data_IF_050567457691
#
_entry.id   IF_050567457691
#
_cell.length_a   1.000
_cell.length_b   1.000
_cell.length_c   1.000
_cell.angle_alpha   90.00
_cell.angle_beta   90.00
_cell.angle_gamma   90.00
#
_symmetry.space_group_name_H-M   'P 1'
#
loop_
_entity.id
_entity.type
_entity.pdbx_description
1 polymer ?
#
# COMPACT_ATOMS: atom_id res chain seq x y z
N UNK A 1 40.98 26.54 8.22
CA UNK A 1 40.29 25.62 7.99
C UNK A 1 39.06 25.52 8.62
N UNK A 2 37.91 25.45 7.88
CA UNK A 2 36.73 25.49 8.85
C UNK A 2 36.46 24.67 10.29
N UNK A 3 36.71 25.53 11.24
CA UNK A 3 36.07 24.65 12.60
C UNK A 3 35.06 23.89 13.06
N UNK A 4 34.03 23.89 11.96
CA UNK A 4 32.70 23.49 12.18
C UNK A 4 32.64 22.19 11.96
N UNK A 5 33.33 21.65 11.00
CA UNK A 5 33.08 20.42 9.96
C UNK A 5 33.77 19.30 11.38
N UNK A 6 34.73 20.21 12.56
CA UNK A 6 34.94 19.07 13.17
C UNK A 6 33.83 18.50 14.85
N UNK A 7 32.85 19.58 14.19
CA UNK A 7 32.09 19.25 15.25
C UNK A 7 30.92 18.51 14.58
N UNK A 8 30.27 18.87 13.80
CA UNK A 8 29.30 18.57 12.61
C UNK A 8 29.34 17.08 11.93
N UNK A 9 30.55 16.89 11.98
CA UNK A 9 30.95 15.55 10.91
C UNK A 9 31.40 14.19 11.75
N UNK A 10 30.97 13.34 12.70
CA UNK A 10 31.71 12.18 13.20
C UNK A 10 32.50 11.42 12.01
N UNK A 11 31.72 11.24 11.17
CA UNK A 11 32.55 10.18 10.00
C UNK A 11 33.58 10.73 9.52
N UNK A 12 34.87 10.10 9.62
CA UNK A 12 36.16 10.65 9.27
C UNK A 12 36.25 11.09 7.87
N UNK A 13 35.91 9.65 7.09
CA UNK A 13 36.12 9.56 5.81
C UNK A 13 35.29 10.73 4.84
N UNK A 14 33.88 10.80 5.12
CA UNK A 14 32.99 11.90 4.96
C UNK A 14 33.58 13.15 5.21
N UNK A 15 33.93 13.70 6.46
CA UNK A 15 34.85 14.92 7.05
C UNK A 15 36.10 15.12 5.82
N UNK A 16 36.83 14.09 5.62
CA UNK A 16 38.31 14.44 4.52
C UNK A 16 38.08 14.73 3.25
N UNK A 17 36.59 13.71 3.00
CA UNK A 17 36.00 13.90 1.54
C UNK A 17 35.54 15.48 1.16
N UNK A 18 34.70 16.31 2.21
CA UNK A 18 33.86 17.46 2.62
C UNK A 18 35.45 18.58 2.57
N UNK A 19 36.47 18.15 3.17
CA UNK A 19 37.41 18.88 3.44
C UNK A 19 38.17 19.23 1.95
N UNK A 20 38.46 18.16 1.43
CA UNK A 20 39.04 18.36 -0.33
C UNK A 20 38.06 19.09 -1.25
N UNK A 21 36.38 18.22 -1.23
CA UNK A 21 35.76 19.17 -1.84
C UNK A 21 35.48 21.10 -1.57
N UNK A 22 35.51 21.38 -0.27
CA UNK A 22 36.37 22.47 0.28
C UNK A 22 37.37 23.43 -0.51
N UNK A 23 38.29 22.37 -0.40
CA UNK A 23 39.56 23.01 -0.97
C UNK A 23 39.50 23.05 -2.62
N UNK A 24 38.74 22.27 -3.06
CA UNK A 24 38.17 22.72 -4.62
C UNK A 24 37.53 23.30 -5.20
N UNK A 25 36.36 23.80 -4.43
CA UNK A 25 35.44 24.65 -4.22
C UNK A 25 34.83 25.38 -3.29
N UNK A 26 35.65 26.10 -2.31
CA UNK A 26 35.75 27.50 -1.65
C UNK A 26 34.13 28.14 -1.48
N UNK A 27 33.82 28.25 -2.79
CA UNK A 27 32.42 28.79 -2.93
C UNK A 27 31.07 27.95 -2.26
N UNK A 28 31.57 26.68 -1.85
CA UNK A 28 30.57 25.72 -1.52
C UNK A 28 30.36 25.90 -0.43
N UNK A 29 31.24 26.33 0.76
CA UNK A 29 31.49 26.58 1.78
C UNK A 29 30.10 26.89 3.00
N UNK A 30 29.59 27.94 2.33
CA UNK A 30 27.84 28.33 2.51
C UNK A 30 26.90 27.66 2.27
N UNK A 31 26.80 26.79 0.85
CA UNK A 31 25.98 25.66 0.45
C UNK A 31 25.75 24.50 1.37
N UNK A 32 27.17 23.89 2.11
CA UNK A 32 27.11 22.75 2.39
C UNK A 32 27.15 23.15 4.41
N UNK A 33 27.65 24.34 4.70
CA UNK A 33 27.17 25.05 5.93
C UNK A 33 25.98 25.07 6.56
N UNK A 34 24.93 25.77 5.49
CA UNK A 34 23.73 25.53 5.45
C UNK A 34 23.24 24.27 5.34
N UNK A 35 23.62 23.43 4.57
CA UNK A 35 23.03 22.19 4.50
C UNK A 35 23.19 21.19 5.64
N UNK A 36 24.40 21.50 6.24
CA UNK A 36 24.62 20.97 7.63
C UNK A 36 23.57 21.76 8.62
N UNK A 37 23.47 23.32 9.14
CA UNK A 37 22.00 23.90 9.97
C UNK A 37 21.13 23.45 9.25
N UNK A 38 20.67 23.13 8.37
CA UNK A 38 19.40 22.46 7.80
C UNK A 38 19.27 21.17 8.33
N UNK A 39 20.11 20.41 8.38
CA UNK A 39 19.87 18.36 8.88
C UNK A 39 20.10 19.05 10.30
N UNK A 40 20.97 19.73 11.07
CA UNK A 40 20.85 19.42 12.52
C UNK A 40 19.93 20.21 13.38
N UNK A 41 19.12 21.25 12.20
CA UNK A 41 18.08 21.89 12.99
C UNK A 41 16.72 20.73 12.56
N UNK A 42 16.80 19.81 11.63
CA UNK A 42 15.51 18.92 11.50
C UNK A 42 16.41 17.87 12.18
N UNK A 43 17.20 17.57 12.94
CA UNK A 43 17.63 16.50 13.81
C UNK A 43 17.21 17.33 15.20
N UNK A 44 17.42 18.27 15.52
CA UNK A 44 16.81 19.20 16.78
C UNK A 44 15.29 18.82 16.67
N UNK A 45 14.95 18.97 15.18
CA UNK A 45 13.39 18.56 14.96
C UNK A 45 13.16 17.32 15.57
N UNK A 46 13.58 16.47 15.60
CA UNK A 46 13.74 14.87 16.12
C UNK A 46 13.69 14.74 17.39
N UNK A 47 15.36 15.15 17.58
CA UNK A 47 15.32 15.07 18.85
C UNK A 47 15.06 16.06 20.45
N UNK A 48 14.54 17.11 19.97
CA UNK A 48 13.62 18.20 20.25
C UNK A 48 13.20 18.81 19.91
N UNK A 49 11.86 17.88 19.51
CA UNK A 49 10.34 17.99 20.00
C UNK A 49 10.22 18.60 21.17
N UNK A 50 10.25 19.74 21.58
CA UNK A 50 9.89 20.58 23.06
C UNK A 50 8.80 19.38 23.37
N UNK A 51 8.99 18.78 24.39
CA UNK A 51 7.46 18.93 25.50
C UNK A 51 6.87 19.42 24.90
N UNK A 52 5.61 20.35 24.19
CA UNK A 52 4.26 20.58 24.18
C UNK A 52 4.08 19.44 25.11
N UNK A 53 3.27 19.78 26.12
CA UNK A 53 2.57 18.93 27.10
C UNK A 53 1.68 18.05 26.06
N UNK A 54 1.66 16.79 26.40
CA UNK A 54 0.74 15.47 25.27
C UNK A 54 -0.44 15.69 25.77
N UNK A 55 -1.24 16.45 27.02
CA UNK A 55 -2.28 16.96 27.27
C UNK A 55 -2.70 18.29 26.74
N UNK A 56 -1.55 18.87 26.31
CA UNK A 56 -2.53 20.48 25.51
C UNK A 56 -2.59 20.12 23.87
N UNK A 57 -1.83 18.70 23.12
CA UNK A 57 -2.53 18.66 21.83
C UNK A 57 -3.57 17.85 22.04
N UNK A 58 -4.43 16.91 22.85
CA UNK A 58 -5.26 16.22 23.15
C UNK A 58 -6.11 16.66 23.68
N UNK A 59 -6.14 17.85 24.45
CA UNK A 59 -7.27 19.03 25.04
C UNK A 59 -8.42 19.63 24.38
N UNK A 60 -7.80 19.91 22.99
CA UNK A 60 -8.97 20.11 22.56
C UNK A 60 -9.47 18.83 21.45
N UNK A 61 -9.37 17.90 21.50
CA UNK A 61 -9.64 16.75 20.75
C UNK A 61 -11.57 17.16 20.64
N UNK A 62 -11.86 17.00 19.03
CA UNK A 62 -12.99 16.95 18.42
C UNK A 62 -14.01 15.45 18.51
N UNK A 63 -12.84 14.63 18.09
CA UNK A 63 -13.15 13.07 18.02
C UNK A 63 -12.22 12.45 18.44
N UNK A 64 -12.39 11.41 19.27
CA UNK A 64 -11.78 10.25 19.47
C UNK A 64 -12.32 8.66 19.25
N UNK A 65 -11.74 8.00 18.00
CA UNK A 65 -12.26 6.67 17.84
C UNK A 65 -11.22 5.48 18.71
N UNK A 66 -11.54 4.56 19.27
CA UNK A 66 -11.24 4.13 19.97
C UNK A 66 -10.52 3.01 19.49
N UNK A 67 -9.37 2.15 19.93
CA UNK A 67 -9.10 1.04 19.53
C UNK A 67 -8.71 0.26 18.00
N UNK A 68 -8.27 1.05 17.67
CA UNK A 68 -8.68 0.84 16.09
C UNK A 68 -7.15 0.43 15.32
N UNK A 69 -7.27 -0.45 14.66
CA UNK A 69 -6.69 -1.64 14.26
C UNK A 69 -5.53 -0.84 12.97
N UNK A 70 -4.22 -0.70 12.90
CA UNK A 70 -3.42 0.05 12.43
C UNK A 70 -2.42 -1.29 11.77
N UNK A 71 -2.20 -0.93 10.51
CA UNK A 71 -1.18 -1.56 8.91
C UNK A 71 -0.03 -0.77 9.39
N UNK A 72 0.01 0.42 9.38
CA UNK A 72 1.01 1.69 8.52
C UNK A 72 0.29 3.23 9.44
N UNK A 73 1.01 3.79 10.32
CA UNK A 73 2.84 3.67 10.50
C UNK A 73 3.23 2.77 10.96
N UNK A 74 2.94 1.76 12.10
CA UNK A 74 3.11 0.52 12.52
C UNK A 74 1.94 -0.59 12.70
N UNK A 75 2.25 -1.77 12.74
CA UNK A 75 1.14 -2.59 12.96
C UNK A 75 0.76 -2.88 14.41
N UNK A 76 0.18 -1.66 15.21
CA UNK A 76 -0.44 -1.74 16.42
C UNK A 76 -1.79 -1.41 16.40
N UNK A 77 -2.49 -1.13 17.62
CA UNK A 77 -3.63 -1.05 17.85
C UNK A 77 -3.67 0.77 18.59
N UNK A 78 -4.42 1.58 17.90
CA UNK A 78 -3.79 3.42 18.38
C UNK A 78 -5.25 3.94 18.63
N UNK A 79 -5.89 4.78 19.38
CA UNK A 79 -6.86 5.68 19.06
C UNK A 79 -6.81 6.50 18.11
N UNK A 80 -7.50 7.42 17.37
CA UNK A 80 -7.32 8.22 16.24
C UNK A 80 -7.98 9.42 17.39
N UNK A 81 -7.27 10.41 17.72
CA UNK A 81 -7.58 11.82 17.79
C UNK A 81 -7.64 12.68 17.05
N UNK A 82 -8.84 13.55 16.33
CA UNK A 82 -8.68 14.34 15.97
C UNK A 82 -9.10 15.83 16.57
N UNK A 83 -8.09 16.75 16.35
CA UNK A 83 -8.25 17.66 16.58
C UNK A 83 -8.65 18.74 15.54
N UNK A 84 -8.67 20.45 15.62
CA UNK A 84 -9.08 21.34 15.02
C UNK A 84 -7.67 21.44 13.85
N UNK A 85 -6.35 21.00 14.30
CA UNK A 85 -5.47 20.85 13.26
C UNK A 85 -4.80 19.63 13.44
N UNK A 86 -4.78 18.66 13.73
CA UNK A 86 -3.86 17.54 13.75
C UNK A 86 -4.75 16.40 14.25
N UNK A 87 -4.32 14.86 13.02
CA UNK A 87 -4.81 13.61 13.17
C UNK A 87 -3.78 13.22 13.92
N UNK A 88 -4.26 12.59 15.41
CA UNK A 88 -3.10 12.09 16.44
C UNK A 88 -3.36 10.63 16.87
N UNK A 89 -1.97 9.90 17.00
CA UNK A 89 -2.30 8.37 16.98
C UNK A 89 -1.62 8.20 18.41
N UNK A 90 -2.94 8.30 19.17
CA UNK A 90 -2.18 7.78 20.70
C UNK A 90 -2.45 6.36 21.49
N UNK A 91 -1.60 5.95 22.22
CA UNK A 91 -1.29 4.67 22.40
C UNK A 91 -1.93 4.55 23.87
N UNK A 92 -3.29 4.07 23.76
CA UNK A 92 -3.88 4.17 25.32
C UNK A 92 -3.27 3.10 26.17
N UNK A 93 -2.20 2.63 26.15
CA UNK A 93 -1.40 1.23 26.96
C UNK A 93 -0.31 1.78 27.36
N UNK A 94 0.41 2.94 26.64
CA UNK A 94 1.44 3.97 27.44
C UNK A 94 1.14 5.34 27.68
N UNK A 95 0.02 5.95 27.58
CA UNK A 95 -0.63 6.89 28.01
C UNK A 95 0.16 7.80 26.85
N UNK A 96 0.43 7.54 25.61
CA UNK A 96 1.66 8.41 25.30
C UNK A 96 1.11 8.79 23.39
N UNK A 97 1.21 9.69 22.95
CA UNK A 97 1.26 10.36 21.41
C UNK A 97 2.59 9.73 20.72
N UNK A 98 2.06 8.84 19.63
CA UNK A 98 3.31 7.71 19.06
C UNK A 98 3.15 8.39 17.90
N UNK A 99 2.01 8.90 17.12
CA UNK A 99 2.20 9.89 16.16
C UNK A 99 1.45 10.75 15.78
N UNK A 100 1.49 12.02 15.09
CA UNK A 100 0.85 13.39 14.98
C UNK A 100 1.07 14.24 13.37
N UNK A 101 0.13 14.30 13.18
CA UNK A 101 -0.26 14.50 11.56
C UNK A 101 -0.73 15.83 11.53
N UNK A 102 -0.48 17.05 10.77
CA UNK A 102 -1.33 18.04 10.82
C UNK A 102 -2.43 17.62 9.83
N UNK A 103 -3.68 18.30 9.51
CA UNK A 103 -4.54 18.16 8.77
C UNK A 103 -4.53 18.42 7.50
N UNK A 104 -3.80 20.10 7.55
CA UNK A 104 -3.55 20.64 6.06
C UNK A 104 -2.23 19.92 5.51
N UNK A 105 -1.49 18.58 5.82
CA UNK A 105 -0.29 18.14 5.11
C UNK A 105 -1.07 16.86 4.49
N UNK A 106 -2.54 15.99 4.98
CA UNK A 106 -3.05 14.86 3.83
C UNK A 106 -3.69 15.49 2.61
N UNK A 107 -3.33 14.77 1.54
CA UNK A 107 -4.08 15.38 0.46
C UNK A 107 -5.66 14.61 0.12
N UNK A 108 -5.32 12.96 0.69
CA UNK A 108 -6.98 12.92 -0.06
C UNK A 108 -7.11 10.92 1.41
N UNK A 109 -7.99 10.45 1.38
CA UNK A 109 -8.04 9.43 2.36
C UNK A 109 -8.75 8.02 0.84
N UNK A 110 -9.01 7.17 1.38
CA UNK A 110 -9.65 6.34 0.70
C UNK A 110 -10.60 4.72 2.05
N UNK A 111 -11.94 4.62 1.24
CA UNK A 111 -12.17 3.68 2.53
C UNK A 111 -12.44 2.48 1.36
N UNK A 112 -12.29 1.56 1.57
CA UNK A 112 -12.54 -0.07 0.40
C UNK A 112 -12.93 -1.01 1.34
N UNK A 113 -13.66 -2.03 0.81
CA UNK A 113 -14.15 -3.73 1.48
C UNK A 113 -12.36 -4.35 1.47
N UNK A 114 -11.81 -4.74 2.56
CA UNK A 114 -10.74 -5.49 2.69
C UNK A 114 -10.96 -6.73 1.77
N UNK A 115 -10.02 -6.87 1.57
CA UNK A 115 -9.58 -8.24 -0.06
C UNK A 115 -10.03 -9.24 0.78
N UNK A 116 -10.39 -10.43 0.36
CA UNK A 116 -9.96 -12.08 1.03
C UNK A 116 -10.19 -12.09 2.68
N UNK A 117 -11.16 -11.37 3.07
CA UNK A 117 -11.88 -11.44 4.16
C UNK A 117 -13.34 -12.19 4.21
N UNK A 118 -13.72 -13.11 4.81
CA UNK A 118 -14.84 -14.04 5.06
C UNK A 118 -15.48 -12.92 6.00
N UNK A 119 -14.82 -12.04 7.07
CA UNK A 119 -15.89 -11.51 7.58
C UNK A 119 -15.63 -9.81 7.04
N UNK A 120 -16.46 -9.35 6.88
CA UNK A 120 -16.76 -8.35 6.61
C UNK A 120 -15.98 -7.25 7.36
N UNK A 121 -15.48 -6.48 6.22
CA UNK A 121 -14.02 -5.88 7.20
C UNK A 121 -13.63 -4.60 6.03
N UNK A 122 -13.56 -3.19 6.44
CA UNK A 122 -12.73 -1.90 5.85
C UNK A 122 -11.80 -1.69 6.18
N UNK A 123 -10.96 -1.76 4.94
CA UNK A 123 -9.48 -0.62 5.21
C UNK A 123 -9.50 0.70 4.54
N UNK A 124 -8.96 1.48 5.48
CA UNK A 124 -8.64 3.07 5.05
C UNK A 124 -7.45 3.11 4.95
N UNK A 125 -7.20 3.86 3.59
CA UNK A 125 -5.64 4.56 3.90
C UNK A 125 -5.92 6.21 3.31
N UNK A 126 -5.42 6.91 4.29
CA UNK A 126 -5.29 7.99 4.45
C UNK A 126 -3.86 8.54 3.74
N UNK A 127 -3.34 9.65 2.65
CA UNK A 127 -2.21 10.29 1.67
C UNK A 127 -2.07 11.68 2.26
N UNK A 128 -0.68 11.39 2.71
CA UNK A 128 0.08 12.56 2.92
C UNK A 128 0.63 12.90 1.90
N UNK A 129 0.75 14.16 1.52
CA UNK A 129 1.37 14.74 0.24
C UNK A 129 2.77 14.56 0.01
N UNK A 130 3.93 14.07 0.94
CA UNK A 130 4.80 13.93 1.01
C UNK A 130 5.53 12.91 2.45
N UNK A 131 4.43 12.11 2.90
CA UNK A 131 4.62 11.16 3.82
C UNK A 131 4.04 9.56 3.16
N UNK A 132 4.60 8.46 3.79
CA UNK A 132 3.73 7.41 3.73
C UNK A 132 2.67 6.98 4.22
N UNK A 133 1.57 6.11 3.47
CA UNK A 133 0.27 6.26 4.22
C UNK A 133 -0.12 6.26 5.42
N UNK A 134 -0.87 6.40 5.99
CA UNK A 134 -1.32 5.88 7.29
C UNK A 134 -2.54 5.13 6.80
N UNK A 135 -2.58 3.39 7.08
CA UNK A 135 -3.47 2.65 6.53
C UNK A 135 -3.26 2.07 7.94
N UNK A 136 -5.51 2.00 8.00
CA UNK A 136 -5.98 0.97 9.32
C UNK A 136 -7.03 -0.15 8.99
N UNK A 137 -7.73 -0.57 9.76
CA UNK A 137 -9.17 -1.41 9.30
C UNK A 137 -10.17 -1.57 10.34
N UNK A 138 -11.34 -1.78 10.40
CA UNK A 138 -12.24 -1.86 11.14
C UNK A 138 -13.20 -3.06 10.50
N UNK A 139 -13.12 -3.86 11.24
CA UNK A 139 -13.76 -5.53 11.18
C UNK A 139 -15.28 -5.28 11.63
N UNK A 140 -16.31 -5.45 11.01
CA UNK A 140 -17.86 -5.51 11.29
C UNK A 140 -18.17 -5.95 12.63
N UNK A 141 -17.49 -7.70 13.10
CA UNK A 141 -17.76 -8.10 14.51
C UNK A 141 -16.91 -7.73 15.64
N UNK A 142 -16.12 -6.05 15.43
CA UNK A 142 -15.75 -5.79 16.27
C UNK A 142 -16.21 -3.97 16.59
N UNK A 143 -16.91 -3.73 17.53
CA UNK A 143 -17.14 -2.71 17.87
C UNK A 143 -16.28 -1.65 18.09
N UNK A 144 -16.69 -0.31 17.70
CA UNK A 144 -15.58 0.70 17.78
C UNK A 144 -16.20 1.82 18.40
N UNK A 145 -15.52 2.57 19.82
CA UNK A 145 -16.22 3.02 20.52
C UNK A 145 -15.60 4.41 19.83
N UNK A 146 -16.59 5.30 19.87
CA UNK A 146 -16.73 6.86 19.46
C UNK A 146 -16.83 7.86 20.26
N UNK A 147 -15.98 8.82 20.82
CA UNK A 147 -16.28 9.65 21.94
C UNK A 147 -16.18 11.39 20.52
N UNK A 148 -17.40 11.92 20.59
CA UNK A 148 -17.58 13.18 19.83
C UNK A 148 -17.57 14.79 20.81
N UNK A 149 -16.97 15.45 20.68
CA UNK A 149 -17.22 16.26 21.64
C UNK A 149 -18.68 16.86 21.41
N UNK A 150 -19.15 17.53 22.78
CA UNK A 150 -21.04 17.56 22.99
C UNK A 150 -21.47 16.84 22.87
N UNK A 151 -21.79 15.41 22.25
CA UNK A 151 -22.62 14.15 22.31
C UNK A 151 -21.97 13.28 23.20
N UNK A 152 -22.90 12.29 23.32
CA UNK A 152 -22.37 11.38 24.48
C UNK A 152 -21.49 10.37 23.60
N UNK A 153 -20.92 9.45 24.80
CA UNK A 153 -20.13 8.61 23.97
C UNK A 153 -21.01 7.23 23.08
N UNK A 154 -20.47 6.47 22.12
CA UNK A 154 -21.58 5.57 21.50
C UNK A 154 -20.49 4.58 20.98
N UNK A 155 -20.80 3.56 20.75
CA UNK A 155 -20.42 2.54 20.15
C UNK A 155 -20.76 2.04 18.56
N UNK A 156 -19.97 1.82 17.66
CA UNK A 156 -20.38 1.54 17.11
C UNK A 156 -20.43 0.21 16.30
N UNK A 157 -21.33 -1.02 16.31
CA UNK A 157 -21.57 -1.71 15.47
C UNK A 157 -21.71 -2.16 14.36
N UNK A 158 -23.28 -1.66 13.72
CA UNK A 158 -23.11 -1.26 12.00
C UNK A 158 -22.55 -0.33 11.55
N UNK A 159 -22.63 -0.34 9.75
CA UNK A 159 -22.21 1.08 9.13
C UNK A 159 -20.91 2.01 9.38
N UNK A 160 -20.02 1.33 10.19
CA UNK A 160 -18.68 2.06 10.56
C UNK A 160 -18.00 2.90 9.63
N UNK A 161 -17.64 2.03 8.41
CA UNK A 161 -17.06 2.13 6.93
C UNK A 161 -17.73 4.40 6.46
N UNK A 162 -19.47 4.03 7.02
CA UNK A 162 -19.75 5.16 5.99
C UNK A 162 -19.31 6.31 7.71
N UNK A 163 -20.00 6.25 8.77
CA UNK A 163 -19.67 6.97 9.93
C UNK A 163 -18.57 7.41 9.90
N UNK A 164 -17.08 6.58 10.13
CA UNK A 164 -15.87 6.74 10.07
C UNK A 164 -15.64 7.91 8.98
N UNK A 165 -16.00 7.72 7.65
CA UNK A 165 -15.64 8.09 6.55
C UNK A 165 -16.10 9.81 6.98
N UNK A 166 -17.42 9.71 6.92
CA UNK A 166 -17.97 11.26 7.69
C UNK A 166 -17.46 11.77 8.68
N UNK A 167 -17.04 11.38 9.52
CA UNK A 167 -16.01 12.02 10.58
C UNK A 167 -15.07 12.32 10.41
N UNK A 168 -14.36 11.63 9.60
CA UNK A 168 -12.70 12.13 9.14
C UNK A 168 -12.74 13.04 7.60
N UNK A 169 -14.31 12.99 6.93
CA UNK A 169 -14.18 14.23 6.59
C UNK A 169 -14.97 15.53 6.87
N UNK A 170 -15.56 15.37 8.42
CA UNK A 170 -16.34 16.81 8.62
C UNK A 170 -15.50 17.04 9.61
N UNK A 171 -14.36 16.46 10.14
CA UNK A 171 -13.69 16.93 11.70
C UNK A 171 -11.94 16.96 10.90
N UNK A 172 -11.40 16.23 10.20
CA UNK A 172 -10.39 16.24 9.97
C UNK A 172 -9.92 16.97 8.23
N UNK A 173 -11.02 17.22 7.36
CA UNK A 173 -11.23 17.42 6.48
C UNK A 173 -10.53 17.06 5.28
N UNK A 174 -10.52 15.44 6.04
CA UNK A 174 -10.12 14.57 4.41
C UNK A 174 -11.06 14.15 3.58
N UNK A 175 -10.54 14.16 2.48
CA UNK A 175 -11.86 13.65 1.27
C UNK A 175 -12.18 11.82 1.43
N UNK A 176 -12.58 11.30 1.73
CA UNK A 176 -12.55 9.76 1.63
C UNK A 176 -13.31 9.17 0.30
N UNK A 177 -12.57 8.74 -0.41
CA UNK A 177 -13.06 8.31 -1.57
C UNK A 177 -13.35 6.72 -1.54
N UNK A 178 -14.55 6.17 -2.46
CA UNK A 178 -15.06 4.94 -1.78
C UNK A 178 -15.29 4.45 -2.92
N UNK A 179 -15.20 3.29 -3.39
CA UNK A 179 -16.03 2.45 -4.52
C UNK A 179 -17.25 2.55 -4.29
N UNK A 180 -17.41 2.23 -5.81
CA UNK A 180 -18.76 2.60 -6.59
C UNK A 180 -19.12 1.71 -8.11
N UNK A 181 -20.57 1.24 -7.70
CA UNK A 181 -20.98 0.60 -8.86
C UNK A 181 -20.78 1.68 -10.19
N UNK A 182 -20.83 2.48 -10.33
CA UNK A 182 -20.70 3.29 -11.09
C UNK A 182 -19.08 3.84 -11.54
N UNK A 183 -18.57 3.50 -11.11
CA UNK A 183 -16.80 4.18 -11.42
C UNK A 183 -16.57 2.52 -11.98
N UNK A 184 -16.57 1.33 -11.38
CA UNK A 184 -15.84 -0.44 -11.24
C UNK A 184 -16.60 -0.86 -10.79
N UNK A 185 -16.40 -1.90 -11.09
CA UNK A 185 -17.22 -3.40 -10.47
C UNK A 185 -16.23 -4.60 -11.58
N UNK A 186 -16.15 -5.41 -10.99
CA UNK A 186 -15.49 -6.88 -11.41
C UNK A 186 -16.76 -7.75 -12.68
N UNK A 187 -15.57 -8.15 -13.36
CA UNK A 187 -16.53 -9.37 -14.07
C UNK A 187 -16.58 -10.74 -13.15
N UNK A 188 -18.08 -10.97 -13.02
CA UNK A 188 -18.14 -12.30 -12.24
C UNK A 188 -18.88 -11.78 -11.20
N UNK A 189 -19.43 -10.63 -11.43
CA UNK A 189 -20.35 -10.69 -9.75
C UNK A 189 -21.32 -11.14 -10.27
N UNK A 190 -20.95 -12.37 -9.07
CA UNK A 190 -22.69 -13.78 -9.12
C UNK A 190 -23.82 -12.94 -8.82
N UNK A 191 -25.23 -13.18 -9.02
CA UNK A 191 -26.47 -12.05 -9.23
C UNK A 191 -26.76 -12.28 -7.69
N UNK A 192 -26.07 -13.07 -6.53
CA UNK A 192 -26.15 -13.54 -5.70
C UNK A 192 -25.44 -13.54 -4.56
N UNK A 193 -23.92 -13.14 -5.28
CA UNK A 193 -22.72 -12.16 -4.42
C UNK A 193 -22.56 -11.55 -3.99
N UNK A 194 -22.27 -10.46 -2.80
CA UNK A 194 -21.81 -9.22 -2.80
C UNK A 194 -21.00 -8.97 -3.82
N UNK A 195 -20.63 -7.25 -4.44
CA UNK A 195 -19.94 -6.78 -5.58
C UNK A 195 -18.45 -7.11 -5.28
N UNK A 196 -17.93 -7.71 -5.83
CA UNK A 196 -16.18 -7.49 -5.94
C UNK A 196 -16.04 -6.40 -6.52
N UNK A 197 -15.07 -5.24 -5.95
CA UNK A 197 -14.73 -3.79 -6.55
C UNK A 197 -13.07 -3.77 -6.63
N UNK A 198 -12.01 -5.05 -6.50
CA UNK A 198 -10.97 -5.03 -6.42
C UNK A 198 -10.24 -6.36 -7.70
N UNK A 199 -9.23 -5.86 -8.06
CA UNK A 199 -8.58 -7.11 -9.23
C UNK A 199 -6.73 -7.29 -8.54
N UNK A 200 -7.04 -8.36 -8.37
CA UNK A 200 -5.48 -9.13 -8.14
C UNK A 200 -4.45 -8.65 -8.88
N UNK A 201 -3.30 -7.73 -8.66
CA UNK A 201 -2.41 -7.19 -9.25
C UNK A 201 -1.22 -7.40 -8.82
N UNK A 202 0.37 -7.29 -9.91
CA UNK A 202 1.88 -7.32 -9.28
C UNK A 202 1.59 -5.84 -9.83
N UNK A 203 2.56 -5.28 -8.35
CA UNK A 203 3.65 -4.18 -8.72
C UNK A 203 4.92 -4.51 -8.77
N UNK A 204 5.75 -4.14 -9.99
CA UNK A 204 7.04 -5.30 -9.84
C UNK A 204 6.90 -6.75 -9.12
N UNK A 205 8.00 -7.06 -8.07
CA UNK A 205 8.02 -8.30 -7.65
C UNK A 205 6.96 -8.20 -6.37
N UNK A 206 5.89 -7.61 -6.17
CA UNK A 206 5.08 -7.73 -4.88
C UNK A 206 3.50 -7.32 -4.98
N UNK A 207 2.74 -8.36 -4.36
CA UNK A 207 1.39 -8.86 -4.67
C UNK A 207 0.69 -7.61 -3.98
N UNK A 208 -0.95 -7.22 -4.79
CA UNK A 208 -1.79 -6.26 -3.39
C UNK A 208 -2.82 -6.35 -5.07
N UNK A 209 -3.65 -5.44 -4.40
CA UNK A 209 -4.88 -5.10 -4.71
C UNK A 209 -5.18 -3.65 -5.55
N UNK A 210 -5.60 -3.69 -6.70
CA UNK A 210 -6.25 -2.39 -7.50
C UNK A 210 -7.61 -1.98 -7.26
N UNK A 211 -7.65 -1.08 -6.43
CA UNK A 211 -9.23 -0.31 -6.50
C UNK A 211 -9.22 0.87 -7.44
N UNK A 212 -10.20 0.43 -8.33
CA UNK A 212 -10.40 1.66 -9.64
C UNK A 212 -11.50 2.30 -8.91
N UNK A 213 -11.29 3.81 -8.34
CA UNK A 213 -12.06 4.27 -7.24
C UNK A 213 -12.41 5.58 -8.23
N UNK A 214 -13.47 6.57 -7.64
CA UNK A 214 -14.53 7.67 -8.86
C UNK A 214 -13.61 8.72 -8.78
N UNK A 215 -12.30 9.12 -7.64
CA UNK A 215 -11.27 9.59 -7.84
C UNK A 215 -9.41 9.74 -8.63
N UNK A 216 -9.44 8.29 -8.34
CA UNK A 216 -8.37 7.77 -8.45
C UNK A 216 -8.59 5.79 -8.42
N UNK A 217 -6.94 5.48 -8.91
CA UNK A 217 -6.56 4.10 -8.47
C UNK A 217 -5.83 4.02 -7.70
N UNK A 218 -6.39 3.07 -6.57
CA UNK A 218 -5.68 3.01 -5.10
C UNK A 218 -5.07 1.26 -5.35
N UNK A 219 -3.48 1.42 -5.29
CA UNK A 219 -2.72 -0.22 -5.08
C UNK A 219 -2.25 -0.53 -3.44
N UNK A 220 -2.95 -1.52 -3.14
CA UNK A 220 -2.58 -1.60 -1.45
C UNK A 220 -2.83 -3.15 -1.43
N UNK A 221 -2.84 -3.61 0.46
CA UNK A 221 -2.37 -2.63 1.24
C UNK A 221 -0.78 -3.52 1.46
N UNK A 222 -0.07 -4.09 1.42
CA UNK A 222 1.47 -4.45 1.26
C UNK A 222 2.16 -2.87 0.66
N UNK A 223 3.34 -2.79 1.61
CA UNK A 223 3.99 -1.57 0.94
C UNK A 223 4.71 -1.81 0.09
N UNK A 224 4.71 -0.74 -1.91
CA UNK A 224 4.14 0.36 -1.29
C UNK A 224 2.50 0.61 -1.22
N UNK A 225 1.90 0.65 -0.37
CA UNK A 225 0.12 1.49 -0.53
C UNK A 225 0.42 2.75 -1.62
N UNK A 226 0.03 2.59 -2.49
CA UNK A 226 -0.07 4.12 -3.47
C UNK A 226 -1.21 4.73 -3.62
N UNK A 227 -1.57 6.03 -4.02
CA UNK A 227 -3.14 6.24 -4.86
C UNK A 227 -2.22 7.21 -5.90
N UNK A 228 -2.83 7.51 -6.93
CA UNK A 228 -3.07 7.32 -8.45
C UNK A 228 -3.92 8.28 -8.66
N UNK A 229 -4.23 9.43 -8.29
CA UNK A 229 -5.54 10.06 -9.04
C UNK A 229 -5.33 10.44 -10.29
N UNK A 230 -6.87 10.23 -10.81
CA UNK A 230 -6.91 10.31 -12.24
C UNK A 230 -6.57 11.15 -13.06
N UNK A 231 -6.75 12.81 -12.29
CA UNK A 231 -5.99 14.02 -12.87
C UNK A 231 -4.48 13.20 -13.03
N UNK A 232 -3.27 12.65 -12.73
CA UNK A 232 -2.22 12.46 -12.61
C UNK A 232 -2.20 11.82 -14.16
N UNK A 233 -2.93 11.30 -14.56
CA UNK A 233 -2.83 9.62 -15.20
C UNK A 233 -2.89 10.51 -17.06
N UNK A 234 -1.97 10.48 -17.78
CA UNK A 234 -1.85 10.89 -18.91
C UNK A 234 -2.64 9.69 -19.89
N UNK A 235 -2.29 8.75 -20.12
CA UNK A 235 -2.25 7.99 -20.76
C UNK A 235 -2.27 6.11 -20.21
N UNK A 236 -3.05 4.85 -20.64
CA UNK A 236 -2.90 3.88 -20.69
C UNK A 236 -2.48 3.22 -21.51
N UNK A 237 -1.80 1.84 -21.47
CA UNK A 237 -1.77 0.78 -22.39
C UNK A 237 -1.85 -0.52 -22.04
N UNK A 238 -2.43 -1.84 -22.59
CA UNK A 238 -2.64 -3.11 -21.94
C UNK A 238 -1.41 -3.72 -23.13
N UNK A 239 -0.55 -4.28 -22.57
CA UNK A 239 0.56 -5.32 -22.47
C UNK A 239 0.57 -6.66 -22.08
N UNK A 240 1.47 -7.32 -22.72
CA UNK A 240 2.14 -8.53 -22.25
C UNK A 240 0.79 -9.43 -22.56
N UNK A 241 -0.20 -9.54 -22.91
CA UNK A 241 -1.35 -9.98 -22.95
C UNK A 241 -1.25 -11.43 -23.45
N UNK A 242 -1.67 -12.34 -22.47
CA UNK A 242 -1.70 -13.84 -23.01
C UNK A 242 -3.48 -14.85 -22.77
N UNK A 243 -3.47 -16.04 -22.69
CA UNK A 243 -4.91 -15.93 -22.79
C UNK A 243 -5.61 -16.01 -21.57
N UNK A 244 -4.51 -15.77 -20.11
CA UNK A 244 -5.27 -15.71 -19.11
C UNK A 244 -4.70 -14.16 -18.20
N UNK A 245 -4.32 -13.98 -18.57
CA UNK A 245 -3.65 -12.34 -18.31
C UNK A 245 -2.88 -11.14 -19.13
N UNK A 246 -2.91 -9.77 -18.61
CA UNK A 246 -2.45 -9.17 -19.52
C UNK A 246 -1.69 -7.93 -17.90
N UNK A 247 -0.99 -7.04 -18.64
CA UNK A 247 -0.53 -6.42 -17.95
C UNK A 247 -0.86 -4.42 -18.60
N UNK A 248 -0.99 -3.77 -17.27
CA UNK A 248 -1.79 -2.48 -17.44
C UNK A 248 -0.88 -1.54 -16.88
N UNK A 249 -0.15 -0.75 -18.07
CA UNK A 249 1.02 0.70 -18.10
C UNK A 249 -0.07 1.57 -17.74
N UNK A 250 0.09 2.26 -16.44
CA UNK A 250 -0.58 3.85 -16.63
C UNK A 250 1.01 4.72 -17.07
N UNK A 251 0.55 5.79 -17.86
CA UNK A 251 1.64 6.68 -18.54
C UNK A 251 1.00 8.12 -17.54
N UNK A 252 2.05 8.83 -16.32
CA UNK A 252 2.01 9.55 -15.72
C UNK A 252 2.17 11.02 -16.53
N UNK A 253 1.46 11.91 -16.31
CA UNK A 253 1.05 13.22 -16.64
C UNK A 253 2.90 14.21 -16.18
N UNK A 254 3.66 14.84 -16.48
CA UNK A 254 4.59 15.66 -16.00
C UNK A 254 4.40 16.59 -15.06
N UNK A 255 5.44 16.19 -14.43
CA UNK A 255 5.13 16.96 -12.80
C UNK A 255 4.00 16.78 -12.13
N UNK A 256 3.46 15.45 -12.43
CA UNK A 256 1.66 14.81 -11.60
C UNK A 256 2.55 14.26 -10.06
N UNK A 257 1.58 14.21 -9.15
CA UNK A 257 2.08 13.62 -8.25
C UNK A 257 1.21 12.41 -8.00
N UNK A 258 1.55 11.34 -6.97
CA UNK A 258 1.49 10.26 -6.47
C UNK A 258 1.38 10.17 -4.88
N UNK A 259 1.05 9.53 -4.70
CA UNK A 259 0.49 9.36 -2.73
C UNK A 259 0.88 8.28 -2.29
N UNK A 260 1.48 8.41 -1.11
CA UNK A 260 1.74 7.00 -0.01
C UNK A 260 2.71 6.31 0.13
N UNK A 261 3.76 6.49 -0.80
CA UNK A 261 5.27 6.22 -0.71
C UNK A 261 6.10 7.07 -1.30
N UNK A 262 6.43 8.22 -0.79
CA UNK A 262 7.65 9.53 -1.35
C UNK A 262 8.61 8.66 -1.79
N UNK A 263 9.24 7.30 -1.14
CA UNK A 263 10.60 6.80 -1.91
C UNK A 263 9.90 5.69 -3.43
N UNK A 264 8.75 5.84 -3.94
CA UNK A 264 8.47 5.00 -4.84
C UNK A 264 8.73 5.95 -6.00
N UNK A 265 9.64 5.18 -7.18
CA UNK A 265 10.02 5.83 -8.51
C UNK A 265 9.05 4.84 -9.55
N UNK A 266 8.50 5.38 -10.51
CA UNK A 266 7.69 5.10 -11.21
C UNK A 266 8.97 4.45 -12.20
N UNK A 267 8.73 4.04 -13.45
CA UNK A 267 9.69 3.34 -14.26
C UNK A 267 9.58 4.48 -15.40
N UNK A 268 11.16 4.98 -16.12
CA UNK A 268 10.95 5.79 -17.18
C UNK A 268 11.34 4.87 -18.33
N UNK A 269 10.01 5.41 -19.41
CA UNK A 269 10.01 5.02 -20.94
C UNK A 269 10.08 6.36 -21.46
N UNK A 270 11.05 6.46 -22.35
CA UNK A 270 11.41 8.19 -22.80
C UNK A 270 11.68 8.94 -21.77
N UNK A 271 10.92 10.16 -22.24
CA UNK A 271 11.09 11.60 -21.24
C UNK A 271 9.77 10.90 -20.03
N UNK A 272 8.83 9.61 -20.16
CA UNK A 272 7.39 9.74 -19.30
C UNK A 272 7.74 8.60 -18.29
N UNK A 273 6.70 9.03 -16.95
CA UNK A 273 7.00 7.90 -15.98
C UNK A 273 5.86 7.12 -16.04
N UNK A 274 6.23 5.75 -16.16
CA UNK A 274 4.89 4.80 -15.87
C UNK A 274 4.89 3.89 -14.75
N UNK A 275 3.87 3.43 -14.63
CA UNK A 275 3.52 2.88 -13.10
C UNK A 275 2.54 1.43 -14.23
N UNK A 276 3.86 0.35 -14.16
CA UNK A 276 2.71 -1.16 -14.27
C UNK A 276 2.17 -2.00 -13.80
N UNK A 277 1.43 -2.53 -13.85
CA UNK A 277 0.61 -3.65 -12.91
C UNK A 277 0.09 -4.77 -13.92
N UNK A 278 1.23 -6.02 -12.93
CA UNK A 278 0.95 -6.94 -13.98
C UNK A 278 -0.14 -8.06 -13.38
N UNK A 279 0.11 -9.01 -14.34
CA UNK A 279 -0.67 -10.48 -13.93
C UNK A 279 -2.41 -10.24 -13.80
N UNK A 280 -3.35 -9.43 -14.04
CA UNK A 280 -4.32 -9.06 -13.86
C UNK A 280 -5.21 -9.99 -14.84
N UNK A 281 -6.49 -10.44 -14.54
CA UNK A 281 -7.24 -11.45 -14.87
C UNK A 281 -7.73 -10.75 -16.15
N UNK A 282 -7.70 -11.63 -17.11
CA UNK A 282 -8.19 -10.99 -18.94
C UNK A 282 -9.88 -11.23 -18.78
N UNK A 283 -10.59 -11.46 -17.28
CA UNK A 283 -12.03 -11.15 -17.58
C UNK A 283 -12.04 -9.64 -16.75
N UNK A 284 -11.24 -9.30 -16.58
CA UNK A 284 -11.36 -8.38 -15.47
C UNK A 284 -11.15 -7.05 -17.04
N UNK A 285 -10.57 -7.76 -18.26
CA UNK A 285 -10.14 -6.61 -18.96
C UNK A 285 -11.47 -5.29 -19.38
N UNK A 286 -12.66 -5.97 -19.62
CA UNK A 286 -13.78 -5.16 -20.28
C UNK A 286 -13.77 -4.25 -19.08
N UNK A 287 -14.45 -4.15 -17.81
CA UNK A 287 -14.23 -3.53 -16.48
C UNK A 287 -13.53 -2.57 -16.38
N UNK A 288 -12.11 -2.53 -16.52
CA UNK A 288 -11.15 -2.05 -16.56
C UNK A 288 -11.07 -0.94 -17.98
N UNK A 289 -11.15 -1.14 -18.66
CA UNK A 289 -11.40 -0.81 -19.96
C UNK A 289 -12.42 0.74 -20.17
N UNK A 290 -13.63 -0.40 -19.76
CA UNK A 290 -14.91 0.49 -19.64
C UNK A 290 -14.50 1.81 -18.42
N UNK A 291 -13.72 1.90 -17.03
CA UNK A 291 -13.28 2.59 -16.25
C UNK A 291 -12.05 3.55 -16.47
N UNK A 292 -11.47 3.20 -17.57
CA UNK A 292 -10.49 4.02 -17.99
C UNK A 292 -11.23 4.86 -19.26
N UNK A 293 -12.03 4.83 -20.35
CA UNK A 293 -12.88 5.02 -21.44
C UNK A 293 -13.72 6.31 -20.66
N UNK A 294 -14.45 5.76 -19.21
CA UNK A 294 -15.29 6.84 -18.21
C UNK A 294 -14.64 8.20 -17.89
N UNK A 295 -13.38 7.76 -17.26
CA UNK A 295 -12.02 8.92 -16.90
C UNK A 295 -11.23 9.58 -18.09
N UNK A 296 -11.83 9.33 -19.19
CA UNK A 296 -11.22 10.26 -20.02
C UNK A 296 -9.94 10.09 -20.61
N UNK A 297 -9.09 8.80 -19.80
CA UNK A 297 -7.46 8.37 -20.09
C UNK A 297 -7.57 8.62 -21.44
N UNK A 298 -6.50 8.54 -22.21
CA UNK A 298 -6.38 7.71 -23.18
C UNK A 298 -5.82 6.24 -23.74
N UNK A 299 -5.98 5.50 -24.79
CA UNK A 299 -5.58 4.73 -24.87
C UNK A 299 -4.60 4.01 -25.90
N UNK A 300 -3.51 4.00 -25.26
CA UNK A 300 -2.45 4.20 -26.09
C UNK A 300 -1.91 2.38 -26.78
N UNK A 301 -3.19 1.38 -26.03
CA UNK A 301 -2.62 -0.37 -26.33
C UNK A 301 -2.17 -0.38 -27.67
N UNK A 302 -2.62 0.03 -28.95
CA UNK A 302 -2.15 0.25 -30.20
C UNK A 302 -1.07 1.33 -30.99
N UNK A 303 -0.54 1.47 -30.10
CA UNK A 303 0.46 2.68 -30.43
C UNK A 303 1.79 1.88 -31.30
N UNK A 304 2.22 2.40 -32.35
CA UNK A 304 3.32 2.24 -33.00
C UNK A 304 4.35 1.37 -32.01
N UNK A 305 4.82 2.08 -31.12
CA UNK A 305 5.76 1.84 -30.18
C UNK A 305 5.38 0.39 -29.32
N UNK A 306 3.85 0.44 -29.06
CA UNK A 306 3.68 -0.99 -28.16
C UNK A 306 3.31 -2.11 -28.87
N UNK A 307 2.81 -2.34 -30.25
CA UNK A 307 2.69 -3.46 -30.75
C UNK A 307 4.00 -4.29 -30.84
N UNK A 308 3.41 -5.36 -29.91
CA UNK A 308 4.14 -6.13 -30.30
C UNK A 308 4.59 -6.80 -31.19
N UNK A 309 5.91 -6.99 -31.20
CA UNK A 309 6.82 -6.98 -32.37
C UNK A 309 6.30 -8.59 -33.35
N UNK A 310 5.58 -8.80 -34.22
CA UNK A 310 5.49 -9.49 -34.84
C UNK A 310 6.43 -9.95 -35.75
N UNK A 311 6.87 -11.25 -35.14
CA UNK A 311 7.97 -12.04 -36.31
C UNK A 311 7.65 -12.03 -37.60
N UNK A 312 8.79 -11.13 -38.32
CA UNK A 312 8.91 -10.85 -39.61
C UNK A 312 9.10 -12.25 -39.98
N UNK A 313 7.96 -13.25 -40.20
CA UNK A 313 8.65 -14.39 -41.20
C UNK A 313 9.59 -14.17 -42.39
N UNK A 314 10.83 -14.58 -42.76
CA UNK A 314 11.67 -14.41 -43.64
C UNK A 314 11.53 -14.40 -44.74
N UNK A 315 10.43 -14.18 -45.32
CA UNK A 315 10.41 -14.68 -46.46
C UNK A 315 11.43 -13.98 -47.36
N UNK A 316 11.81 -15.12 -48.30
CA UNK A 316 12.90 -15.14 -49.28
C UNK A 316 12.61 -15.60 -50.39
N UNK A 317 12.56 -14.76 -51.56
CA UNK A 317 12.17 -14.65 -52.99
C UNK A 317 13.55 -16.09 -53.80
N UNK A 318 13.36 -16.53 -54.45
CA UNK A 318 12.80 -16.09 -55.84
C UNK A 318 12.14 -17.99 -56.34
N UNK A 319 10.95 -18.02 -57.05
CA UNK A 319 11.16 -17.76 -59.06
C UNK A 319 9.86 -17.28 -59.51
N UNK A 320 10.11 -16.74 -60.78
CA UNK A 320 8.89 -16.32 -61.15
C UNK A 320 8.43 -17.58 -62.76
N UNK A 321 7.47 -17.85 -62.98
CA UNK A 321 7.10 -18.02 -64.18
C UNK A 321 5.66 -17.80 -64.46
N UNK A 322 5.44 -17.37 -65.71
CA UNK A 322 4.20 -16.94 -66.43
C UNK A 322 3.03 -18.45 -66.76
N UNK A 323 1.79 -17.58 -66.64
CA UNK A 323 1.25 -18.17 -67.80
C UNK A 323 -0.51 -18.55 -67.33
N UNK A 324 -1.70 -17.60 -68.37
CA UNK A 324 -2.67 -18.21 -68.30
C UNK A 324 -4.10 -17.91 -67.96
N UNK A 325 -4.91 -18.02 -68.48
CA UNK A 325 -6.50 -17.55 -68.14
C UNK A 325 -7.20 -18.65 -67.61
N UNK A 326 -8.34 -18.22 -66.63
CA UNK A 326 -9.53 -19.93 -66.45
C UNK A 326 -10.63 -19.35 -65.08
N UNK A 327 -11.80 -18.75 -65.90
CA UNK A 327 -13.02 -18.69 -66.28
C UNK A 327 -13.65 -19.63 -64.98
N UNK A 328 -14.95 -18.89 -63.97
CA UNK A 328 -16.05 -19.56 -63.12
C UNK A 328 -16.07 -20.14 -61.91
N UNK A 329 -16.89 -19.96 -61.07
CA UNK A 329 -17.66 -20.61 -60.14
C UNK A 329 -17.46 -22.49 -60.65
N UNK A 330 -17.49 -23.31 -59.64
CA UNK A 330 -18.67 -23.17 -57.78
C UNK A 330 -18.70 -24.49 -57.38
N UNK A 331 -19.18 -24.19 -56.00
CA UNK A 331 -19.34 -24.93 -55.26
C UNK A 331 -18.35 -26.04 -54.46
N UNK A 332 -18.45 -26.49 -52.93
CA UNK A 332 -18.68 -27.25 -52.11
C UNK A 332 -17.59 -28.67 -52.33
N UNK A 333 -16.79 -29.05 -51.19
CA UNK A 333 -16.90 -30.20 -50.62
C UNK A 333 -15.83 -30.52 -49.30
N UNK A 334 -15.79 -30.80 -48.20
CA UNK A 334 -15.23 -32.19 -47.50
C UNK A 334 -13.82 -31.63 -47.27
N UNK A 335 -13.85 -31.61 -46.16
CA UNK A 335 -12.99 -32.42 -45.41
C UNK A 335 -12.09 -33.73 -45.24
N UNK A 336 -10.88 -33.04 -44.86
CA UNK A 336 -10.40 -34.39 -43.83
C UNK A 336 -9.33 -33.83 -42.74
N UNK A 337 -9.19 -34.71 -41.56
CA UNK A 337 -8.15 -34.24 -40.39
C UNK A 337 -7.35 -35.08 -40.34
N UNK A 338 -5.96 -35.17 -39.83
CA UNK A 338 -5.27 -35.58 -39.88
C UNK A 338 -4.23 -35.36 -38.35
N UNK A 339 -5.01 -35.16 -37.23
CA UNK A 339 -4.68 -36.12 -36.00
C UNK A 339 -2.98 -36.13 -35.16
N UNK A 340 -2.97 -34.89 -34.78
CA UNK A 340 -1.69 -34.84 -33.63
C UNK A 340 -2.09 -35.77 -32.39
N UNK A 341 -0.95 -36.88 -32.27
CA UNK A 341 -1.42 -37.91 -30.82
C UNK A 341 -0.24 -37.81 -30.34
N UNK A 342 -0.11 -37.13 -28.97
CA UNK A 342 1.21 -37.34 -28.28
C UNK A 342 1.20 -38.99 -27.61
N UNK A 343 2.58 -39.42 -28.05
CA UNK A 343 2.90 -40.48 -27.47
C UNK A 343 4.16 -40.03 -26.33
N UNK A 344 4.01 -40.70 -24.97
CA UNK A 344 4.74 -40.74 -24.31
C UNK A 344 5.42 -41.74 -24.42
N UNK A 345 6.93 -41.49 -23.13
CA UNK A 345 7.74 -42.74 -23.11
C UNK A 345 8.23 -41.95 -21.74
N UNK A 346 7.86 -41.71 -20.56
CA UNK A 346 8.68 -42.31 -19.12
C UNK A 346 9.98 -42.05 -18.90
N UNK A 347 10.60 -41.84 -17.86
CA UNK A 347 10.69 -42.35 -16.69
C UNK A 347 10.88 -42.04 -15.30
N UNK A 348 10.53 -42.19 -14.28
CA UNK A 348 11.22 -41.74 -12.70
C UNK A 348 10.69 -40.66 -11.61
N UNK A 349 10.89 -40.49 -11.16
CA UNK A 349 10.81 -41.03 -9.72
C UNK A 349 9.52 -40.88 -8.42
N UNK A 350 9.08 -41.59 -8.18
CA UNK A 350 8.07 -41.32 -6.78
C UNK A 350 8.45 -41.41 -5.76
N UNK A 351 8.94 -40.22 -4.93
CA UNK A 351 8.96 -40.28 -3.64
C UNK A 351 7.73 -39.92 -2.61
N UNK A 352 7.67 -41.61 -2.30
CA UNK A 352 6.02 -42.04 -1.10
C UNK A 352 6.81 -40.91 0.53
N UNK A 353 5.42 -40.39 0.62
CA UNK A 353 5.38 -39.96 1.87
C UNK A 353 4.44 -40.05 2.68
N UNK A 354 4.12 -41.16 2.99
CA UNK A 354 2.17 -41.28 3.92
C UNK A 354 3.00 -40.94 5.62
N UNK A 355 1.80 -41.09 6.15
CA UNK A 355 1.68 -40.95 7.51
C UNK A 355 1.82 -39.81 8.45
N UNK A 356 0.07 -39.51 9.07
CA UNK A 356 -0.03 -38.61 9.93
C UNK A 356 1.14 -38.68 11.27
N UNK A 357 1.44 -37.48 11.76
CA UNK A 357 1.18 -37.22 13.11
C UNK A 357 1.59 -36.06 14.04
N UNK A 358 1.06 -35.03 13.55
CA UNK A 358 1.03 -34.03 14.89
C UNK A 358 0.05 -34.36 16.13
N UNK A 359 0.77 -34.37 17.13
CA UNK A 359 0.19 -34.65 18.61
C UNK A 359 -0.16 -33.27 19.01
N UNK A 360 -1.21 -33.14 19.93
CA UNK A 360 -1.46 -31.77 20.36
C UNK A 360 -0.09 -31.78 22.29
N UNK A 361 0.76 -31.07 21.70
CA UNK A 361 1.23 -30.65 22.69
C UNK A 361 0.53 -29.07 23.47
N UNK A 362 0.17 -29.60 24.94
CA UNK A 362 0.17 -28.37 26.16
C UNK A 362 1.25 -28.72 26.53
N UNK A 363 1.92 -27.40 26.60
CA UNK A 363 2.96 -27.21 27.68
C UNK A 363 2.47 -26.72 28.55
N UNK A 364 2.11 -27.41 30.00
CA UNK A 364 1.42 -26.95 30.92
C UNK A 364 3.09 -26.30 32.10
N UNK A 365 2.84 -25.53 33.31
CA UNK A 365 3.26 -24.85 34.11
C UNK A 365 4.38 -25.68 34.35
N UNK A 366 5.41 -25.43 34.86
CA UNK A 366 5.90 -25.77 35.60
C UNK A 366 6.75 -25.26 36.87
N UNK A 367 6.26 -25.49 37.98
CA UNK A 367 6.77 -24.79 39.19
C UNK A 367 7.70 -25.54 39.61
N UNK A 368 9.12 -25.41 40.30
CA UNK A 368 10.14 -26.39 41.15
C UNK A 368 9.61 -25.34 42.68
N UNK A 369 9.19 -26.31 43.53
CA UNK A 369 9.18 -26.33 45.28
C UNK A 369 10.34 -27.47 45.75
N UNK A 370 10.72 -26.74 47.11
CA UNK A 370 11.59 -27.37 47.92
C UNK A 370 12.83 -27.44 48.01
N UNK A 371 13.25 -26.09 49.04
CA UNK A 371 13.75 -26.46 50.47
C UNK A 371 14.93 -27.57 50.50
N UNK A 372 15.51 -26.89 52.05
CA UNK A 372 15.57 -25.69 52.92
C UNK A 372 16.82 -25.40 53.35
N UNK A 373 16.98 -24.67 54.20
CA UNK A 373 17.91 -24.55 55.65
C UNK A 373 17.96 -22.87 55.69
N UNK A 374 17.62 -22.72 56.90
CA UNK A 374 17.96 -22.44 58.27
C UNK A 374 19.41 -21.39 58.16
N UNK A 375 20.11 -20.21 58.76
CA UNK A 375 19.55 -19.89 60.06
C UNK A 375 19.75 -18.48 60.54
N UNK A 376 19.76 -17.52 61.79
CA UNK A 376 19.89 -16.30 62.33
C UNK A 376 19.81 -14.92 61.45
N UNK A 377 19.62 -14.37 62.25
CA UNK A 377 18.58 -13.74 63.66
C UNK A 377 18.23 -11.86 63.21
N UNK A 378 17.23 -11.24 63.88
CA UNK A 378 17.45 -11.26 65.61
C UNK A 378 16.24 -10.93 66.12
N UNK A 379 16.38 -9.98 67.24
CA UNK A 379 15.06 -9.79 68.04
C UNK A 379 14.58 -8.62 68.04
N UNK A 380 13.23 -7.78 68.35
CA UNK A 380 12.64 -7.56 69.18
C UNK A 380 11.12 -7.58 70.21
N UNK A 381 11.46 -7.83 70.68
CA UNK A 381 10.10 -7.00 71.86
C UNK A 381 8.57 -6.67 71.20
N UNK A 382 7.36 -7.78 71.94
CA UNK A 382 7.09 -7.54 73.13
C UNK A 382 6.36 -6.15 73.34
N UNK A 383 4.97 -6.17 74.02
CA UNK A 383 3.89 -5.43 75.12
C UNK A 383 2.12 -5.60 73.66
N UNK A 384 1.53 -6.63 74.33
CA UNK A 384 1.01 -6.70 75.56
C UNK A 384 -0.45 -6.10 75.79
N UNK A 385 -1.42 -6.78 76.62
CA UNK A 385 -2.92 -6.36 76.72
C UNK A 385 -3.09 -4.60 77.00
N UNK A 386 -4.29 -5.15 75.99
CA UNK A 386 -5.62 -5.03 76.34
C UNK A 386 -7.09 -4.07 76.02
N UNK A 387 -8.41 -4.74 75.91
CA UNK A 387 -9.43 -5.38 77.03
C UNK A 387 -10.67 -5.20 76.19
#
# INVERSE_FOLDING_TARGET
MASWLDKSIRDLELRQSVKDLLTEHPSSTNVIQRLIEYYESKDDGMAKRRKLDQNDLIKDQLVRLIDVSFQSPARKKYDIIITPTHLILYNSKTEAIEFSYRLDDFALGTCVPTPEKTNKAFTYALFLKNEDAVVFNTQDKVAVKIEVVNKEASVLESDKHEIIAQLLTEHARIAISQPSKQAFVCSGGNKTAEDKYYVTAYLKAKDGFLFFLPTGILYGFKKPTLFIPLSSISENAVTSITQRTFDLVLTLKKESQIYGSPGFRATKEGEDESIQFSMISQEEYGPIDAYIKKAGIDDQSMSEERKAVSKKESDSSDVKEEGMEGNQHDSEDSENDENFNPSDSDEEDPLEYDTDAEEEEEEEEKMPLNEPRDEMDEEQDMLDESD
#
